data_IF_983794290767
#
_entry.id   IF_983794290767
#
_cell.length_a   1.000
_cell.length_b   1.000
_cell.length_c   1.000
_cell.angle_alpha   90.00
_cell.angle_beta   90.00
_cell.angle_gamma   90.00
#
_symmetry.space_group_name_H-M   'P 1'
#
loop_
_entity.id
_entity.type
_entity.pdbx_description
1 polymer ?
#
# COMPACT_ATOMS: atom_id res chain seq x y z
N UNK A 1 1.44 19.58 -5.93
CA UNK A 1 3.37 19.15 -6.72
C UNK A 1 4.05 19.05 -5.96
N UNK A 2 4.42 19.43 -4.75
CA UNK A 2 5.21 19.72 -3.56
C UNK A 2 5.08 17.90 -3.01
N UNK A 3 3.98 17.80 -2.37
CA UNK A 3 3.99 16.47 -1.94
C UNK A 3 4.14 15.24 -2.62
N UNK A 4 3.93 15.00 -4.40
CA UNK A 4 4.35 14.23 -5.09
C UNK A 4 6.03 14.66 -5.36
N UNK A 5 5.93 15.35 -5.54
CA UNK A 5 7.68 15.44 -5.59
C UNK A 5 8.52 14.78 -4.28
N UNK A 6 7.65 15.39 -3.26
CA UNK A 6 8.51 14.67 -1.94
C UNK A 6 8.79 12.93 -1.82
N UNK A 7 7.08 12.26 -2.38
CA UNK A 7 7.20 11.00 -2.32
C UNK A 7 7.82 10.38 -3.38
N UNK A 8 7.77 10.91 -4.65
CA UNK A 8 8.71 10.60 -5.74
C UNK A 8 10.01 10.31 -5.10
N UNK A 9 10.80 11.66 -4.35
CA UNK A 9 12.22 11.62 -4.32
C UNK A 9 12.75 11.03 -2.98
N UNK A 10 11.92 10.82 -1.78
CA UNK A 10 11.69 9.76 -1.05
C UNK A 10 11.38 8.41 -1.51
N UNK A 11 10.77 7.81 -2.12
CA UNK A 11 10.89 6.45 -3.02
C UNK A 11 12.33 6.26 -3.50
N UNK A 12 12.60 7.13 -4.82
CA UNK A 12 13.97 7.13 -5.54
C UNK A 12 14.92 6.84 -4.36
N UNK A 13 14.95 7.41 -3.20
CA UNK A 13 16.36 7.79 -1.96
C UNK A 13 15.99 6.24 -1.45
N UNK A 14 15.15 5.68 -0.87
CA UNK A 14 14.82 4.65 -0.36
C UNK A 14 15.10 3.49 -1.44
N UNK A 15 14.87 3.85 -2.31
CA UNK A 15 15.26 2.27 -3.61
C UNK A 15 16.82 2.59 -3.71
N UNK A 16 17.22 3.72 -3.98
CA UNK A 16 18.95 4.36 -4.15
C UNK A 16 19.78 3.44 -2.97
N UNK A 17 19.24 3.43 -1.69
CA UNK A 17 19.90 3.19 -0.55
C UNK A 17 19.71 1.68 -0.24
N UNK A 18 18.87 1.25 -0.35
CA UNK A 18 18.50 -0.14 -0.45
C UNK A 18 18.98 -1.08 -1.34
N UNK A 19 18.86 -0.62 -2.76
CA UNK A 19 19.96 -0.96 -3.88
C UNK A 19 21.02 -2.00 -3.45
N UNK A 20 21.72 -1.54 -3.14
CA UNK A 20 23.20 -2.42 -2.58
C UNK A 20 22.87 -3.69 -1.80
N UNK A 21 22.04 -3.61 -1.27
CA UNK A 21 21.72 -5.06 -0.07
C UNK A 21 20.94 -5.98 -0.83
N UNK A 22 20.66 -5.62 -1.97
CA UNK A 22 19.51 -6.58 -2.62
C UNK A 22 19.73 -6.89 -4.29
N UNK A 23 20.30 -6.06 -4.51
CA UNK A 23 20.90 -5.59 -6.16
C UNK A 23 20.99 -6.98 -6.64
N UNK A 24 21.75 -8.39 -5.64
CA UNK A 24 22.39 -9.84 -6.38
C UNK A 24 20.68 -10.38 -6.63
N UNK A 25 19.31 -10.44 -5.49
CA UNK A 25 18.61 -11.11 -5.50
C UNK A 25 17.21 -10.27 -6.13
N UNK A 26 17.41 -9.41 -6.99
CA UNK A 26 16.47 -8.78 -8.14
C UNK A 26 16.51 -9.50 -9.20
N UNK A 27 15.20 -9.75 -9.35
CA UNK A 27 14.74 -10.66 -10.95
C UNK A 27 13.66 -9.72 -11.87
N UNK A 28 14.63 -8.37 -12.22
CA UNK A 28 13.66 -7.86 -12.95
C UNK A 28 13.20 -8.92 -14.71
N UNK A 29 12.38 -9.11 -14.78
CA UNK A 29 11.79 -9.72 -16.03
C UNK A 29 9.95 -9.46 -16.62
N UNK A 30 9.99 -9.49 -17.79
CA UNK A 30 8.28 -9.23 -18.24
C UNK A 30 7.25 -9.87 -17.40
N UNK A 31 7.70 -10.70 -16.24
CA UNK A 31 6.20 -10.69 -15.83
C UNK A 31 6.17 -10.30 -14.17
N UNK A 32 7.56 -10.27 -13.55
CA UNK A 32 7.69 -8.93 -12.71
C UNK A 32 7.65 -7.86 -12.55
N UNK A 33 7.73 -6.49 -13.67
CA UNK A 33 7.61 -5.48 -13.73
C UNK A 33 6.10 -5.40 -13.91
N UNK A 34 5.26 -5.97 -14.82
CA UNK A 34 3.73 -6.03 -14.41
C UNK A 34 2.88 -5.94 -13.04
N UNK A 35 3.84 -6.72 -12.18
CA UNK A 35 3.12 -6.85 -10.48
C UNK A 35 3.35 -5.45 -9.87
N UNK A 36 4.80 -4.90 -10.30
CA UNK A 36 5.19 -3.70 -9.47
C UNK A 36 4.34 -2.65 -9.90
N UNK A 37 3.98 -2.46 -11.38
CA UNK A 37 3.36 -1.66 -11.85
C UNK A 37 1.74 -1.73 -11.24
N UNK A 38 1.09 -2.75 -11.42
CA UNK A 38 -0.06 -3.58 -10.96
C UNK A 38 -0.41 -2.68 -9.16
N UNK A 39 0.42 -3.03 -8.49
CA UNK A 39 0.81 -2.86 -6.92
C UNK A 39 0.33 -1.23 -6.97
N UNK A 40 1.30 -0.47 -8.00
CA UNK A 40 1.47 0.98 -7.51
C UNK A 40 0.22 1.30 -7.89
N UNK A 41 -0.46 0.85 -8.59
CA UNK A 41 -1.61 1.47 -9.39
C UNK A 41 -2.74 1.16 -8.02
N UNK A 42 -3.38 0.09 -8.19
CA UNK A 42 -3.98 -0.67 -7.04
C UNK A 42 -3.93 -0.49 -5.95
N UNK A 43 -2.06 0.25 -5.04
CA UNK A 43 -2.44 0.60 -4.18
C UNK A 43 -2.70 2.17 -3.99
N UNK A 44 -2.42 2.78 -5.01
CA UNK A 44 -2.36 4.49 -5.06
C UNK A 44 -3.97 4.61 -4.60
N UNK A 45 -4.78 3.42 -5.62
CA UNK A 45 -6.12 3.79 -5.62
C UNK A 45 -6.66 3.66 -4.18
N UNK A 46 -6.45 2.26 -3.44
CA UNK A 46 -6.77 1.87 -2.27
C UNK A 46 -6.85 2.94 -1.26
N UNK A 47 -5.38 3.43 -1.09
CA UNK A 47 -5.08 4.30 -0.11
C UNK A 47 -5.27 6.25 -0.35
N UNK A 48 -5.26 6.23 -1.87
CA UNK A 48 -6.17 7.59 -1.61
C UNK A 48 -7.62 7.07 -1.62
N UNK A 49 -8.38 6.15 -1.59
CA UNK A 49 -10.11 6.28 -1.16
C UNK A 49 -9.81 6.11 0.11
N UNK A 50 -8.91 5.53 1.27
CA UNK A 50 -9.33 5.79 2.34
C UNK A 50 -8.99 7.53 2.24
N UNK A 51 -7.66 7.90 1.86
CA UNK A 51 -7.18 8.90 2.57
C UNK A 51 -8.50 10.40 1.93
N UNK A 52 -9.26 9.70 0.93
CA UNK A 52 -10.53 10.51 0.76
C UNK A 52 -11.98 10.38 1.43
N UNK A 53 -12.18 8.77 2.00
CA UNK A 53 -13.02 9.13 2.95
C UNK A 53 -12.70 9.57 4.17
N UNK A 54 -11.70 9.73 4.59
CA UNK A 54 -11.00 10.47 6.15
C UNK A 54 -11.30 12.11 5.32
N UNK A 55 -10.80 12.35 4.54
CA UNK A 55 -10.74 13.91 4.19
C UNK A 55 -12.24 14.22 4.41
N UNK A 56 -13.17 13.63 3.85
CA UNK A 56 -14.49 14.16 3.68
C UNK A 56 -15.59 13.75 5.23
N UNK A 57 -14.91 13.73 6.33
CA UNK A 57 -15.11 13.66 7.34
C UNK A 57 -14.27 14.32 8.49
N UNK A 58 -13.83 15.31 7.78
CA UNK A 58 -12.89 16.19 8.77
C UNK A 58 -12.92 17.84 7.92
N UNK A 59 -13.27 18.53 8.63
CA UNK A 59 -13.75 19.71 8.55
C UNK A 59 -12.65 21.00 8.76
N UNK A 60 -10.94 20.34 8.96
CA UNK A 60 -10.18 21.49 9.23
C UNK A 60 -8.84 20.58 8.25
N UNK A 61 -7.99 21.35 7.44
CA UNK A 61 -6.62 20.30 6.68
C UNK A 61 -5.78 20.46 7.88
N UNK A 62 -5.45 20.90 9.18
CA UNK A 62 -4.52 20.04 10.03
C UNK A 62 -5.40 18.60 10.43
N UNK A 63 -6.68 18.74 11.17
CA UNK A 63 -7.16 17.64 11.37
C UNK A 63 -7.12 16.13 10.43
N UNK A 64 -7.19 16.19 9.20
CA UNK A 64 -6.83 15.69 7.99
C UNK A 64 -5.25 15.05 7.81
N UNK A 65 -3.85 16.00 8.45
CA UNK A 65 -3.03 15.81 8.09
C UNK A 65 -2.70 14.91 9.66
N UNK A 66 -3.20 15.35 10.70
CA UNK A 66 -2.92 14.88 11.92
C UNK A 66 -3.48 13.41 12.06
N UNK A 67 -4.59 13.16 11.51
CA UNK A 67 -5.48 11.52 11.49
C UNK A 67 -4.87 10.83 10.30
N UNK A 68 -4.40 11.51 9.28
CA UNK A 68 -3.96 10.50 7.75
C UNK A 68 -2.78 9.95 8.54
N UNK A 69 -1.69 11.01 8.71
CA UNK A 69 0.02 10.69 9.36
C UNK A 69 -0.48 9.25 10.96
N UNK A 70 -1.47 9.37 11.31
CA UNK A 70 -1.43 8.99 12.30
C UNK A 70 -2.03 7.26 11.99
N UNK A 71 -3.11 7.46 11.18
CA UNK A 71 -3.54 5.97 10.26
C UNK A 71 -2.67 5.42 9.77
N UNK A 72 -1.99 6.05 8.58
CA UNK A 72 -1.03 5.07 8.08
C UNK A 72 0.42 5.00 9.25
N UNK A 73 1.12 5.41 9.79
CA UNK A 73 1.83 4.81 10.56
C UNK A 73 1.53 3.82 11.15
N UNK A 74 0.61 3.56 12.33
CA UNK A 74 -0.25 2.38 12.41
C UNK A 74 -0.47 1.11 12.11
N UNK A 75 -0.92 1.56 10.54
CA UNK A 75 -1.17 0.58 9.24
C UNK A 75 -0.05 0.30 8.92
N UNK A 76 1.46 0.66 8.85
CA UNK A 76 2.60 0.50 8.27
C UNK A 76 3.38 -0.55 9.76
N UNK A 77 3.14 0.09 10.58
CA UNK A 77 3.14 -1.28 11.55
C UNK A 77 2.74 -2.60 11.73
N UNK A 78 1.61 -2.32 11.89
CA UNK A 78 0.25 -3.33 11.70
C UNK A 78 0.75 -4.25 10.45
N UNK A 79 1.62 -3.96 9.52
CA UNK A 79 1.75 -4.97 8.20
C UNK A 79 3.41 -5.62 8.10
N UNK A 80 3.45 -6.34 7.23
CA UNK A 80 4.75 -6.68 6.94
C UNK A 80 5.32 -5.87 6.31
N UNK A 81 5.53 -4.48 6.19
CA UNK A 81 6.41 -3.55 5.51
C UNK A 81 7.75 -3.71 6.71
N UNK A 82 7.83 -3.87 7.74
CA UNK A 82 8.80 -3.57 9.05
C UNK A 82 9.06 -4.88 9.89
N UNK A 83 8.00 -5.70 9.45
CA UNK A 83 8.27 -7.12 10.64
C UNK A 83 7.72 -8.53 9.52
N UNK A 84 8.67 -9.17 9.47
CA UNK A 84 7.87 -10.29 8.66
C UNK A 84 6.40 -10.91 9.91
N UNK A 85 5.64 -11.74 9.03
CA UNK A 85 4.71 -12.44 9.62
C UNK A 85 5.34 -13.40 9.98
N UNK A 86 6.13 -14.03 9.03
CA UNK A 86 6.85 -15.33 9.75
C UNK A 86 7.32 -15.33 10.87
N UNK A 87 7.06 -16.15 11.93
CA UNK A 87 7.56 -16.11 13.37
C UNK A 87 7.00 -15.44 14.55
N UNK A 88 6.10 -14.54 13.76
CA UNK A 88 5.46 -13.78 14.57
C UNK A 88 4.10 -14.79 15.57
N UNK A 89 3.89 -14.15 16.70
CA UNK A 89 2.79 -14.92 17.63
C UNK A 89 1.31 -14.73 16.54
N UNK A 90 0.73 -15.83 17.15
CA UNK A 90 -0.36 -15.86 16.25
C UNK A 90 -1.43 -14.61 15.96
N UNK A 91 -2.19 -14.37 17.02
CA UNK A 91 -3.11 -12.87 17.23
C UNK A 91 -2.40 -12.05 16.14
N UNK A 92 -0.47 -11.29 16.43
CA UNK A 92 0.22 -10.53 15.63
C UNK A 92 -0.10 -11.10 14.10
N UNK A 93 0.13 -12.15 13.67
CA UNK A 93 0.38 -12.70 12.40
C UNK A 93 -1.44 -12.26 11.70
N UNK A 94 -1.97 -13.12 12.27
CA UNK A 94 -3.72 -12.70 12.51
C UNK A 94 -3.49 -10.96 11.97
N UNK A 95 -3.29 -9.97 12.76
CA UNK A 95 -3.30 -8.84 12.45
C UNK A 95 -2.71 -8.01 11.22
N UNK A 96 -1.32 -9.12 11.20
CA UNK A 96 -0.75 -8.07 9.70
C UNK A 96 -1.43 -8.75 8.60
N UNK A 97 -2.24 -10.10 8.34
CA UNK A 97 -2.65 -10.75 7.20
C UNK A 97 -4.45 -9.76 7.14
N UNK A 98 -5.09 -9.13 8.26
CA UNK A 98 -6.17 -8.39 8.02
C UNK A 98 -5.69 -7.26 7.47
N UNK A 99 -4.90 -6.61 7.60
CA UNK A 99 -4.15 -5.28 6.80
C UNK A 99 -4.00 -5.42 5.09
N UNK A 100 -4.82 -4.92 4.61
CA UNK A 100 -4.42 -4.93 3.08
C UNK A 100 -2.84 -4.09 2.55
N UNK A 101 -2.24 -3.59 3.59
CA UNK A 101 -0.42 -3.39 3.17
C UNK A 101 0.00 -4.53 3.40
N UNK A 102 -0.27 -5.07 3.60
CA UNK A 102 0.85 -6.89 3.84
C UNK A 102 0.61 -6.97 2.31
N UNK A 103 -0.70 -7.22 1.99
CA UNK A 103 -0.43 -7.77 0.50
C UNK A 103 -0.28 -7.11 -0.68
N UNK A 104 -0.02 -5.62 -0.61
CA UNK A 104 0.54 -4.72 -1.39
C UNK A 104 2.13 -4.77 -0.97
N UNK A 105 2.69 -4.79 0.24
CA UNK A 105 4.45 -5.22 0.53
C UNK A 105 4.62 -6.87 -0.17
N UNK A 106 3.64 -7.63 0.09
CA UNK A 106 4.22 -9.21 -0.93
C UNK A 106 3.75 -9.14 -2.20
N UNK A 107 2.86 -8.29 -2.44
CA UNK A 107 2.88 -8.20 -4.09
C UNK A 107 4.50 -7.51 -5.14
N UNK A 108 4.51 -6.56 -4.04
CA UNK A 108 5.81 -5.61 -4.61
C UNK A 108 6.94 -6.34 -4.05
N UNK A 109 6.93 -7.03 -3.33
CA UNK A 109 8.13 -8.22 -3.16
C UNK A 109 8.36 -9.31 -3.84
N UNK A 110 7.33 -9.87 -4.28
CA UNK A 110 7.23 -11.09 -5.16
C UNK A 110 7.36 -10.37 -6.73
N UNK A 111 7.22 -9.00 -7.11
CA UNK A 111 7.61 -8.38 -8.21
C UNK A 111 8.88 -8.10 -7.97
N UNK A 112 9.71 -7.70 -6.93
CA UNK A 112 11.47 -7.38 -6.81
C UNK A 112 12.16 -8.91 -6.82
N UNK A 113 11.32 -9.90 -6.47
CA UNK A 113 12.19 -10.54 -6.32
C UNK A 113 12.39 -12.31 -6.77
N UNK A 114 11.01 -11.89 -7.89
CA UNK A 114 10.65 -12.98 -8.64
C UNK A 114 9.89 -14.31 -7.97
N UNK A 115 9.72 -13.77 -6.77
CA UNK A 115 8.99 -15.22 -5.70
C UNK A 115 7.74 -14.68 -6.19
N UNK A 116 6.94 -15.28 -6.98
CA UNK A 116 5.38 -15.55 -7.42
C UNK A 116 5.03 -16.70 -6.71
N UNK A 117 3.64 -16.97 -5.93
CA UNK A 117 3.21 -17.87 -5.53
C UNK A 117 1.65 -18.10 -5.61
N UNK A 118 0.84 -18.73 -5.87
CA UNK A 118 -0.69 -18.97 -5.28
C UNK A 118 -1.38 -17.68 -4.28
N UNK A 119 -0.62 -17.70 -3.22
CA UNK A 119 -1.07 -16.85 -2.53
C UNK A 119 -0.33 -15.29 -2.65
N UNK A 120 0.13 -15.00 -3.67
CA UNK A 120 0.37 -13.84 -4.53
C UNK A 120 -0.47 -13.07 -5.34
N UNK A 121 -1.49 -14.51 -5.86
CA UNK A 121 -2.20 -14.41 -7.06
C UNK A 121 -3.51 -13.95 -6.38
N UNK A 122 -3.87 -14.28 -4.99
CA UNK A 122 -5.23 -13.98 -4.43
C UNK A 122 -5.01 -13.35 -3.19
N UNK A 123 -4.12 -12.83 -2.91
CA UNK A 123 -3.63 -11.11 -2.26
C UNK A 123 -3.81 -10.10 -3.66
N UNK A 124 -3.78 -10.09 -4.91
CA UNK A 124 -3.97 -9.49 -5.59
C UNK A 124 -5.21 -9.32 -6.19
N UNK A 125 -6.27 -10.72 -5.87
CA UNK A 125 -7.79 -10.26 -6.43
C UNK A 125 -8.15 -9.71 -5.51
N UNK A 126 -7.51 -9.77 -3.88
CA UNK A 126 -8.49 -9.72 -2.49
C UNK A 126 -8.07 -7.71 -2.75
N UNK A 127 -6.86 -7.41 -3.27
CA UNK A 127 -6.40 -5.73 -3.51
C UNK A 127 -7.16 -5.26 -4.25
N UNK A 128 -7.47 -5.70 -5.72
CA UNK A 128 -8.27 -5.41 -6.18
C UNK A 128 -9.61 -4.99 -6.10
N UNK A 129 -10.20 -5.84 -5.54
CA UNK A 129 -11.45 -6.02 -4.79
C UNK A 129 -11.87 -5.01 -4.06
N UNK A 130 -11.01 -4.96 -2.74
CA UNK A 130 -11.42 -3.80 -1.52
C UNK A 130 -10.47 -2.53 -2.55
N UNK A 131 -9.81 -2.19 -3.17
CA UNK A 131 -9.47 -0.95 -3.56
C UNK A 131 -10.41 -0.39 -4.43
N UNK A 132 -11.18 -1.76 -5.15
CA UNK A 132 -12.65 -0.80 -6.06
C UNK A 132 -13.37 0.00 -5.25
N UNK A 133 -13.93 -1.53 -4.28
CA UNK A 133 -15.05 -0.74 -3.36
C UNK A 133 -15.15 0.37 -2.58
N UNK A 134 -13.74 0.69 -1.97
CA UNK A 134 -13.34 1.56 -1.20
C UNK A 134 -13.36 2.92 -2.32
N UNK A 135 -13.06 2.40 -3.57
CA UNK A 135 -13.41 3.84 -4.78
C UNK A 135 -14.56 4.09 -4.86
N UNK A 136 -15.05 3.37 -4.95
CA UNK A 136 -16.73 3.48 -5.41
C UNK A 136 -17.16 4.24 -4.12
N UNK A 137 -17.21 4.09 -3.01
CA UNK A 137 -17.46 4.80 -1.99
C UNK A 137 -17.10 5.91 -1.37
N UNK A 138 -15.48 6.13 -1.61
CA UNK A 138 -15.46 7.27 -1.80
C UNK A 138 -15.89 8.74 -2.82
N UNK A 139 -15.72 8.13 -3.90
CA UNK A 139 -16.33 8.88 -5.28
C UNK A 139 -17.86 9.28 -4.78
N UNK A 140 -18.84 8.21 -4.45
CA UNK A 140 -20.23 8.32 -3.46
C UNK A 140 -20.54 9.45 -2.60
N UNK A 141 -19.29 9.34 -1.56
CA UNK A 141 -18.95 10.05 -0.04
C UNK A 141 -18.73 11.76 -1.04
N UNK A 142 -17.88 11.76 -1.79
CA UNK A 142 -17.04 13.56 -2.26
C UNK A 142 -18.22 13.66 -2.98
N UNK A 143 -18.99 13.28 -4.25
CA UNK A 143 -20.21 13.81 -5.07
C UNK A 143 -21.31 13.92 -4.32
N UNK A 144 -21.55 13.34 -2.86
CA UNK A 144 -22.37 14.27 -1.76
C UNK A 144 -22.36 15.07 -1.15
N UNK A 145 -20.98 15.71 -1.53
CA UNK A 145 -20.88 16.71 -0.42
C UNK A 145 -20.59 17.90 -1.60
N UNK A 146 -21.00 17.95 -2.61
CA UNK A 146 -20.63 18.81 -4.08
C UNK A 146 -22.12 19.27 -3.46
N UNK A 147 -23.29 18.88 -2.98
CA UNK A 147 -24.82 19.53 -3.05
C UNK A 147 -24.76 19.95 -1.56
#
# INVERSE_FOLDING_TARGET
TTIAIVGLVSAALIAAVGYPVFFQSVEFSLVTIPLIVFSSIVGAILFGSIASIISARLRSSEGFNVIINTVFIFFAFVSTAFYPAAGAPQPLATIFYLNPLTYLVDIIRAGIFGTITEFVILEMVVLLVLASILFVIATKLLTKMDF
#
